data_IF_432954643242
#
_entry.id   IF_432954643242
#
_cell.length_a   1.000
_cell.length_b   1.000
_cell.length_c   1.000
_cell.angle_alpha   90.00
_cell.angle_beta   90.00
_cell.angle_gamma   90.00
#
_symmetry.space_group_name_H-M   'P 1'
#
loop_
_entity.id
_entity.type
_entity.pdbx_description
1 polymer ?
#
# COMPACT_ATOMS: atom_id res chain seq x y z
N UNK A 1 -47.72 -44.53 3.85
CA UNK A 1 -48.00 -45.76 2.41
C UNK A 1 -46.90 -45.41 1.45
N UNK A 2 -46.19 -46.59 1.06
CA UNK A 2 -45.03 -46.42 0.54
C UNK A 2 -44.03 -45.21 0.23
N UNK A 3 -42.56 -45.33 0.37
CA UNK A 3 -41.77 -46.96 0.25
C UNK A 3 -40.60 -46.73 -0.24
N UNK A 4 -39.91 -46.74 0.21
CA UNK A 4 -38.69 -47.17 -0.11
C UNK A 4 -37.75 -46.51 -1.33
N UNK A 5 -36.42 -45.79 -1.23
CA UNK A 5 -35.64 -47.06 -1.84
C UNK A 5 -33.79 -46.17 -1.20
N UNK A 6 -33.10 -46.90 -0.77
CA UNK A 6 -31.62 -47.14 0.16
C UNK A 6 -30.61 -46.68 -1.32
N UNK A 7 -29.62 -45.67 -1.59
CA UNK A 7 -28.02 -45.93 -2.28
C UNK A 7 -27.54 -45.45 -1.23
N UNK A 8 -26.47 -46.26 -0.74
CA UNK A 8 -25.22 -46.09 0.02
C UNK A 8 -24.25 -46.22 -1.31
N UNK A 9 -23.46 -44.63 -1.53
CA UNK A 9 -22.12 -44.46 -2.20
C UNK A 9 -21.10 -44.89 -1.48
N UNK A 10 -20.95 -45.73 -1.42
CA UNK A 10 -19.16 -46.08 -0.88
C UNK A 10 -18.30 -45.34 -1.71
N UNK A 11 -17.78 -43.95 -1.16
CA UNK A 11 -16.82 -43.24 -1.79
C UNK A 11 -15.43 -43.96 -0.93
N UNK A 12 -14.83 -45.15 -1.94
CA UNK A 12 -13.50 -45.35 -1.97
C UNK A 12 -12.52 -44.38 -1.91
N UNK A 13 -11.53 -44.86 -0.87
CA UNK A 13 -10.19 -43.85 -0.64
C UNK A 13 -9.09 -43.83 -1.43
N UNK A 14 -8.33 -42.96 -1.14
CA UNK A 14 -6.90 -42.97 -2.18
C UNK A 14 -7.06 -41.15 -2.66
N UNK A 15 -6.03 -40.29 -2.14
CA UNK A 15 -4.98 -40.60 -2.37
C UNK A 15 -4.37 -39.19 -1.66
N UNK A 16 -3.26 -39.33 -0.63
CA UNK A 16 -2.51 -38.30 -0.54
C UNK A 16 -1.66 -37.59 -1.31
N UNK A 17 -2.78 -36.52 -1.82
CA UNK A 17 -1.99 -35.31 -2.91
C UNK A 17 -1.80 -34.30 -1.54
N UNK A 18 -0.55 -34.27 -1.58
CA UNK A 18 0.65 -33.35 -1.23
C UNK A 18 0.72 -32.41 -2.39
N UNK A 19 -0.37 -31.31 -1.90
CA UNK A 19 -0.55 -30.14 -3.24
C UNK A 19 0.85 -29.77 -2.95
N UNK A 20 1.17 -29.05 -4.02
CA UNK A 20 2.63 -28.72 -4.51
C UNK A 20 2.75 -27.71 -3.37
N UNK A 21 3.71 -27.81 -2.55
CA UNK A 21 4.51 -27.07 -0.94
C UNK A 21 3.92 -25.29 -1.80
N UNK A 22 2.80 -24.53 -1.39
CA UNK A 22 3.06 -23.33 -1.77
C UNK A 22 4.27 -23.17 -1.27
N UNK A 23 4.75 -22.52 -2.65
CA UNK A 23 6.51 -21.56 -2.43
C UNK A 23 6.22 -20.23 -1.37
N UNK A 24 6.62 -20.62 -0.35
CA UNK A 24 6.31 -19.67 0.26
C UNK A 24 6.46 -18.27 -0.01
N UNK A 25 6.23 -17.03 0.44
CA UNK A 25 5.63 -15.85 -0.39
C UNK A 25 6.79 -15.33 -1.48
N UNK A 26 6.33 -15.42 -2.71
CA UNK A 26 7.69 -14.58 -3.68
C UNK A 26 8.02 -13.37 -2.96
N UNK A 27 9.48 -13.39 -2.83
CA UNK A 27 10.60 -12.84 -1.97
C UNK A 27 10.11 -11.32 -2.12
N UNK A 28 10.19 -10.28 -1.32
CA UNK A 28 9.73 -8.59 -1.44
C UNK A 28 10.29 -8.38 -2.81
N UNK A 29 9.25 -7.99 -3.42
CA UNK A 29 9.67 -7.40 -5.30
C UNK A 29 10.54 -6.50 -5.24
N UNK A 30 10.84 -5.89 -4.26
CA UNK A 30 12.43 -4.77 -4.00
C UNK A 30 12.01 -3.57 -4.45
N UNK A 31 12.32 -2.33 -4.39
CA UNK A 31 12.04 -1.40 -4.25
C UNK A 31 11.66 -0.86 -5.96
N UNK A 32 12.03 -1.36 -7.17
CA UNK A 32 11.34 -0.79 -8.35
C UNK A 32 10.05 -1.51 -8.43
N UNK A 33 9.71 -1.98 -7.72
CA UNK A 33 8.17 -2.62 -7.37
C UNK A 33 7.55 -1.40 -6.76
N UNK A 34 7.62 -1.04 -5.79
CA UNK A 34 7.35 0.19 -4.94
C UNK A 34 7.05 1.25 -5.65
N UNK A 35 8.47 1.87 -6.61
CA UNK A 35 8.21 3.09 -7.48
C UNK A 35 7.72 2.95 -8.45
N UNK A 36 7.29 1.77 -9.02
CA UNK A 36 5.90 1.53 -10.21
C UNK A 36 4.57 1.60 -9.43
N UNK A 37 4.33 1.79 -7.92
CA UNK A 37 3.56 1.83 -7.12
C UNK A 37 3.21 3.34 -7.05
N UNK A 38 4.26 3.79 -6.88
CA UNK A 38 4.37 5.46 -6.71
C UNK A 38 4.41 6.36 -7.80
N UNK A 39 4.72 5.70 -8.52
CA UNK A 39 3.97 6.59 -10.21
C UNK A 39 3.22 6.79 -10.28
N UNK A 40 2.31 5.54 -10.10
CA UNK A 40 1.01 5.37 -10.20
C UNK A 40 -0.01 6.30 -8.70
N UNK A 41 0.45 6.61 -7.90
CA UNK A 41 -0.04 7.06 -6.78
C UNK A 41 0.32 9.01 -7.23
N UNK A 42 1.39 9.00 -7.61
CA UNK A 42 1.69 10.36 -8.09
C UNK A 42 1.26 11.33 -9.18
N UNK A 43 0.15 10.56 -9.83
CA UNK A 43 -1.03 10.99 -11.17
C UNK A 43 -1.95 11.27 -10.67
N UNK A 44 -2.37 10.64 -9.08
CA UNK A 44 -3.67 11.44 -8.62
C UNK A 44 -4.06 12.56 -8.30
N UNK A 45 -5.26 13.11 -8.30
CA UNK A 45 -5.76 14.42 -8.40
C UNK A 45 -5.39 14.96 -6.78
N UNK A 46 -5.55 14.00 -5.86
CA UNK A 46 -5.60 13.85 -4.37
C UNK A 46 -3.28 14.40 -4.17
N UNK A 47 -3.05 14.07 -4.93
CA UNK A 47 -1.61 14.10 -4.55
C UNK A 47 -1.17 15.21 -5.37
N UNK A 48 -1.50 15.91 -6.71
CA UNK A 48 -1.51 16.86 -7.69
C UNK A 48 -2.08 18.03 -7.01
N UNK A 49 -2.85 18.07 -6.65
CA UNK A 49 -3.66 19.35 -6.02
C UNK A 49 -4.87 19.79 -4.46
N UNK A 50 -4.04 19.03 -3.76
CA UNK A 50 -4.62 18.43 -2.72
C UNK A 50 -5.14 19.72 -1.62
N UNK A 51 -4.84 21.14 -1.76
CA UNK A 51 -5.61 21.86 -1.55
C UNK A 51 -7.14 22.44 -2.15
N UNK A 52 -7.24 21.89 -3.55
CA UNK A 52 -8.45 22.20 -4.36
C UNK A 52 -9.43 20.77 -4.35
N UNK A 53 -8.67 19.68 -3.81
CA UNK A 53 -9.84 18.38 -3.86
C UNK A 53 -10.98 18.42 -2.96
N UNK A 54 -12.45 18.32 -2.66
CA UNK A 54 -12.65 18.00 -1.00
C UNK A 54 -11.84 16.54 -0.57
N UNK A 55 -11.92 17.04 0.67
CA UNK A 55 -11.09 15.96 1.39
C UNK A 55 -12.12 14.35 1.78
N UNK A 56 -13.29 14.44 1.67
CA UNK A 56 -13.53 12.91 1.44
C UNK A 56 -13.36 12.61 0.32
N UNK A 57 -13.09 13.32 -1.01
CA UNK A 57 -13.06 12.52 -2.49
C UNK A 57 -11.75 11.67 -2.48
N UNK A 58 -10.78 12.49 -1.61
CA UNK A 58 -9.47 11.61 -1.26
C UNK A 58 -9.02 10.33 -0.77
N UNK A 59 -10.72 9.29 0.04
CA UNK A 59 -10.50 8.87 0.93
C UNK A 59 -9.96 7.34 0.07
N UNK A 60 -10.00 7.04 -0.81
CA UNK A 60 -9.79 6.24 -1.77
C UNK A 60 -7.77 6.42 -2.04
N UNK A 61 -7.98 7.23 -2.20
CA UNK A 61 -6.14 7.75 -2.71
C UNK A 61 -5.18 7.65 -1.39
N UNK A 62 -5.70 7.87 0.00
CA UNK A 62 -5.04 7.46 1.56
C UNK A 62 -5.20 6.39 1.81
N UNK A 63 -6.16 5.77 1.40
CA UNK A 63 -6.49 4.21 1.90
C UNK A 63 -5.07 3.42 0.55
N UNK A 64 -4.95 3.53 -0.51
CA UNK A 64 -3.99 3.14 -1.35
C UNK A 64 -2.13 3.30 -0.66
N UNK A 65 -2.23 4.54 -0.35
CA UNK A 65 -0.88 5.07 0.47
C UNK A 65 -0.66 4.03 1.72
N UNK A 66 -1.86 2.99 2.81
CA UNK A 66 -1.42 2.57 3.77
C UNK A 66 -0.04 1.74 3.64
N UNK A 67 0.27 0.63 2.66
CA UNK A 67 1.24 0.31 2.52
C UNK A 67 2.71 0.80 2.85
N UNK A 68 2.41 2.14 2.13
CA UNK A 68 4.02 2.53 1.12
C UNK A 68 4.55 3.23 2.90
N UNK A 69 4.76 3.56 4.11
CA UNK A 69 5.24 3.90 4.73
C UNK A 69 5.99 2.42 5.56
N UNK A 70 5.04 1.95 5.62
CA UNK A 70 5.94 0.39 5.93
C UNK A 70 7.01 -0.45 5.50
N UNK A 71 6.83 -0.14 3.65
CA UNK A 71 7.46 -0.53 2.87
C UNK A 71 8.75 0.37 2.27
N UNK A 72 8.36 1.55 2.57
CA UNK A 72 9.75 2.60 2.54
C UNK A 72 10.55 2.33 3.59
N UNK A 73 10.33 2.10 4.48
CA UNK A 73 10.84 2.16 6.18
C UNK A 73 11.93 0.75 6.29
N UNK A 74 10.94 -0.38 5.54
CA UNK A 74 12.01 -1.58 5.40
C UNK A 74 12.44 -1.29 4.29
N UNK A 75 12.79 -0.92 3.08
CA UNK A 75 13.96 0.00 2.54
C UNK A 75 14.82 0.33 2.68
N UNK A 76 14.61 1.55 3.62
CA UNK A 76 15.31 2.50 3.75
C UNK A 76 16.60 1.76 4.86
N UNK A 77 16.23 0.93 5.46
CA UNK A 77 16.72 -0.31 6.73
C UNK A 77 17.61 1.30 7.51
N UNK A 78 19.08 0.94 7.66
CA UNK A 78 19.91 2.21 8.91
C UNK A 78 20.99 2.75 7.73
N UNK A 79 20.86 2.57 6.20
CA UNK A 79 21.62 3.23 5.60
C UNK A 79 21.32 4.28 4.58
N UNK A 80 19.82 4.20 4.76
CA UNK A 80 18.88 5.38 3.96
C UNK A 80 17.97 6.38 4.69
N UNK A 81 18.88 7.18 5.94
CA UNK A 81 17.61 7.84 7.10
C UNK A 81 17.06 8.61 6.76
N UNK A 82 16.80 9.33 5.46
CA UNK A 82 16.61 10.10 4.97
C UNK A 82 14.66 9.34 4.49
N UNK A 83 15.14 8.37 3.62
CA UNK A 83 13.82 7.89 3.03
C UNK A 83 12.91 7.27 4.48
N UNK A 84 13.70 6.42 5.84
CA UNK A 84 13.08 6.73 7.21
C UNK A 84 12.14 7.45 7.05
N UNK A 85 12.34 9.29 7.39
CA UNK A 85 12.38 9.81 7.41
C UNK A 85 11.28 10.73 6.83
N UNK A 86 10.94 10.21 5.54
CA UNK A 86 10.05 10.86 4.68
C UNK A 86 8.64 9.44 4.70
N UNK A 87 9.45 8.22 4.98
CA UNK A 87 8.14 7.22 5.01
C UNK A 87 7.38 7.56 6.54
N UNK A 88 7.78 8.07 7.38
CA UNK A 88 7.38 8.66 8.60
C UNK A 88 6.42 9.45 8.88
N UNK A 89 7.19 10.59 7.95
CA UNK A 89 6.17 12.22 7.44
C UNK A 89 4.66 11.90 7.19
N UNK A 90 5.30 10.70 5.75
CA UNK A 90 3.56 9.90 5.03
C UNK A 90 2.99 9.43 6.05
N UNK A 91 3.57 8.42 6.92
CA UNK A 91 2.66 7.62 7.92
C UNK A 91 2.16 8.26 8.48
N UNK A 92 2.45 9.76 9.12
CA UNK A 92 1.98 10.88 10.05
C UNK A 92 0.81 11.67 9.63
N UNK A 93 1.27 12.19 8.24
CA UNK A 93 0.00 12.14 7.09
C UNK A 93 -1.53 11.68 7.30
N UNK A 94 -0.83 10.91 6.80
CA UNK A 94 -2.19 9.61 6.68
C UNK A 94 -3.23 9.25 8.53
N UNK A 95 -2.32 9.48 9.34
CA UNK A 95 -2.73 9.07 10.30
C UNK A 95 -3.92 10.97 10.99
N UNK A 96 -2.87 12.12 10.48
CA UNK A 96 -4.12 12.91 10.37
C UNK A 96 -4.93 13.16 9.61
N UNK A 97 -5.05 12.84 8.57
CA UNK A 97 -5.75 12.67 7.47
C UNK A 97 -7.55 11.70 8.00
N UNK A 98 -6.54 10.88 9.20
CA UNK A 98 -7.65 9.48 9.33
C UNK A 98 -8.55 9.97 10.74
N UNK A 99 -7.42 10.22 11.71
CA UNK A 99 -7.78 11.20 13.42
C UNK A 99 -9.02 12.40 13.08
N UNK A 100 -8.62 13.39 11.93
CA UNK A 100 -9.17 14.39 11.53
C UNK A 100 -10.74 14.64 11.00
N UNK A 101 -10.82 12.68 10.85
CA UNK A 101 -12.32 12.20 10.24
C UNK A 101 -12.32 12.49 8.55
N UNK A 102 -11.64 12.77 7.74
CA UNK A 102 -11.17 13.68 6.74
C UNK A 102 -11.96 12.98 5.72
N UNK A 103 -12.45 11.83 5.57
CA UNK A 103 -13.05 11.19 4.68
C UNK A 103 -14.50 11.46 4.98
N UNK A 104 -14.98 11.62 6.12
CA UNK A 104 -15.95 12.00 6.77
C UNK A 104 -17.18 13.82 6.71
N UNK A 105 -16.10 14.35 5.98
CA UNK A 105 -16.15 16.08 6.17
C UNK A 105 -15.53 16.83 7.21
N UNK A 106 -14.73 16.37 7.96
CA UNK A 106 -13.65 16.96 9.17
C UNK A 106 -13.25 18.62 8.57
N UNK A 107 -12.65 19.13 9.66
CA UNK A 107 -12.15 20.27 9.50
C UNK A 107 -11.51 20.69 8.47
N UNK A 108 -12.03 21.41 7.39
CA UNK A 108 -11.17 21.40 5.90
C UNK A 108 -9.98 22.09 6.12
N UNK A 109 -9.55 22.87 6.79
CA UNK A 109 -8.53 23.36 6.61
C UNK A 109 -7.51 22.36 7.41
N UNK A 110 -7.57 21.65 8.57
CA UNK A 110 -6.64 20.30 8.90
C UNK A 110 -6.70 19.70 7.89
N UNK A 111 -7.87 19.03 6.99
CA UNK A 111 -7.37 18.19 6.04
C UNK A 111 -7.20 18.22 4.97
N UNK A 112 -7.31 19.51 4.40
CA UNK A 112 -6.46 20.07 2.98
C UNK A 112 -4.88 20.29 3.79
N UNK A 113 -4.24 20.52 4.88
CA UNK A 113 -3.32 20.70 5.50
C UNK A 113 -2.43 19.06 5.40
N UNK A 114 -3.46 18.27 6.00
CA UNK A 114 -3.39 16.63 6.03
C UNK A 114 -2.74 16.08 4.42
N UNK A 115 -3.70 16.84 3.63
CA UNK A 115 -3.24 16.10 2.46
C UNK A 115 -2.05 16.97 1.60
N UNK A 116 -1.84 18.13 1.68
CA UNK A 116 -1.07 19.00 1.70
C UNK A 116 0.50 18.07 1.91
N UNK A 117 0.39 18.10 3.72
CA UNK A 117 1.72 17.11 3.56
C UNK A 117 1.76 15.37 3.95
N UNK A 118 0.67 15.12 3.23
CA UNK A 118 0.96 13.73 2.59
C UNK A 118 1.42 13.86 0.79
N UNK A 119 1.33 15.09 0.20
CA UNK A 119 1.72 14.99 -0.57
C UNK A 119 3.15 15.22 -1.30
N UNK A 120 3.33 15.93 -0.02
CA UNK A 120 4.56 16.34 0.05
C UNK A 120 5.84 15.27 0.54
N UNK A 121 5.43 14.47 1.66
CA UNK A 121 6.15 13.12 2.07
C UNK A 121 5.87 12.59 0.86
N UNK A 122 4.81 11.97 0.25
CA UNK A 122 4.83 11.20 -0.86
C UNK A 122 5.61 11.20 -1.94
N UNK A 123 5.99 12.75 -2.44
CA UNK A 123 7.16 13.21 -3.23
C UNK A 123 8.92 13.00 -2.50
N UNK A 124 9.11 13.54 -1.28
CA UNK A 124 10.21 12.74 -0.81
C UNK A 124 10.18 10.65 -0.31
N UNK A 125 9.21 10.01 -0.52
CA UNK A 125 9.53 9.08 -0.25
C UNK A 125 9.70 8.32 -1.77
N UNK A 126 8.81 8.88 -2.74
CA UNK A 126 9.36 8.77 -4.05
C UNK A 126 10.80 9.16 -4.72
N UNK A 127 11.03 9.70 -4.35
CA UNK A 127 12.58 10.46 -4.43
C UNK A 127 13.87 9.46 -4.24
N UNK A 128 13.39 9.13 -2.88
CA UNK A 128 14.28 7.95 -2.05
C UNK A 128 14.56 6.80 -2.33
N UNK A 129 13.42 6.46 -2.58
CA UNK A 129 12.58 4.83 -3.81
C UNK A 129 13.76 4.87 -4.70
N UNK A 130 13.15 5.69 -6.04
CA UNK A 130 14.50 5.90 -6.84
C UNK A 130 15.46 5.75 -6.80
N UNK A 131 16.18 6.16 -5.81
CA UNK A 131 17.55 6.37 -5.63
C UNK A 131 18.38 4.67 -5.52
N UNK A 132 17.19 4.13 -4.30
CA UNK A 132 17.67 2.55 -4.48
C UNK A 132 17.18 2.03 -5.03
N UNK A 133 16.15 2.23 -6.30
CA UNK A 133 15.80 1.15 -7.24
C UNK A 133 17.02 1.52 -8.67
N UNK A 134 17.48 2.51 -8.67
CA UNK A 134 18.41 3.01 -9.54
C UNK A 134 20.23 2.29 -8.62
N UNK A 135 20.20 2.29 -7.66
CA UNK A 135 21.27 1.50 -7.06
C UNK A 135 21.14 0.07 -7.38
N UNK A 136 19.86 -0.55 -7.27
CA UNK A 136 20.04 -1.86 -7.15
C UNK A 136 19.67 -2.27 -9.21
N UNK A 137 20.03 -1.33 -9.87
CA UNK A 137 19.64 -1.81 -11.51
C UNK A 137 20.94 -2.89 -11.34
N UNK A 138 20.61 -3.45 -12.41
CA UNK A 138 22.29 -4.61 -12.96
C UNK A 138 22.58 -3.74 -14.09
N UNK A 139 24.08 -3.12 -14.10
CA UNK A 139 24.83 -2.63 -15.10
C UNK A 139 24.85 -3.34 -16.18
N UNK A 140 24.66 -2.34 -17.04
CA UNK A 140 24.05 -2.91 -18.39
C UNK A 140 25.66 -2.89 -18.93
#
# INVERSE_FOLDING_TARGET
MFGALAALILLSGCSTEAGPTAKGPSGDPGPGALMVKLDALTVDVCFRTPEEIPSPDCQKYVTQLASVPGTAKKFAGTEHPGLAEAATELGKGVQSYREGGCDSGGDEKACSGALGDISSALDKVKSGVAELAEASAPAS
#
